data_IF_004069758568
#
_entry.id   IF_004069758568
#
_cell.length_a   1.000
_cell.length_b   1.000
_cell.length_c   1.000
_cell.angle_alpha   90.00
_cell.angle_beta   90.00
_cell.angle_gamma   90.00
#
_symmetry.space_group_name_H-M   'P 1'
#
loop_
_entity.id
_entity.type
_entity.pdbx_description
1 polymer ?
#
# COMPACT_ATOMS: atom_id res chain seq x y z
N UNK A 1 1.43 -17.81 -25.21
CA UNK A 1 0.12 -17.04 -25.13
C UNK A 1 -0.86 -17.80 -25.17
N UNK A 2 -0.97 -19.20 -25.90
CA UNK A 2 -2.11 -19.93 -26.24
C UNK A 2 -2.63 -20.92 -24.95
N UNK A 3 -2.18 -20.75 -24.35
CA UNK A 3 -1.88 -21.74 -22.89
C UNK A 3 -2.00 -20.66 -21.80
N UNK A 4 -1.15 -19.43 -21.50
CA UNK A 4 -1.48 -18.54 -20.21
C UNK A 4 -2.13 -17.98 -20.55
N UNK A 5 -2.94 -17.56 -21.86
CA UNK A 5 -4.44 -16.55 -21.68
C UNK A 5 -5.45 -17.38 -20.99
N UNK A 6 -5.90 -18.98 -21.40
CA UNK A 6 -6.81 -19.49 -21.21
C UNK A 6 -6.88 -19.60 -19.75
N UNK A 7 -5.99 -20.05 -19.13
CA UNK A 7 -5.20 -20.56 -17.93
C UNK A 7 -5.54 -19.01 -16.99
N UNK A 8 -4.37 -18.52 -17.39
CA UNK A 8 -4.96 -16.68 -16.74
C UNK A 8 -6.49 -16.77 -16.24
N UNK A 9 -7.45 -16.65 -17.17
CA UNK A 9 -9.04 -15.76 -17.29
C UNK A 9 -9.89 -17.31 -16.70
N UNK A 10 -9.57 -18.33 -16.99
CA UNK A 10 -10.49 -19.32 -16.33
C UNK A 10 -10.12 -19.95 -15.07
N UNK A 11 -8.94 -20.10 -14.50
CA UNK A 11 -8.45 -20.51 -13.42
C UNK A 11 -7.95 -19.28 -12.57
N UNK A 12 -6.79 -18.65 -12.78
CA UNK A 12 -6.26 -17.80 -11.99
C UNK A 12 -7.23 -16.62 -11.54
N UNK A 13 -7.99 -16.08 -12.58
CA UNK A 13 -8.85 -14.96 -12.93
C UNK A 13 -9.70 -14.90 -11.76
N UNK A 14 -10.60 -16.38 -11.64
CA UNK A 14 -11.57 -16.73 -10.64
C UNK A 14 -11.46 -16.60 -9.04
N UNK A 15 -10.06 -17.29 -9.02
CA UNK A 15 -9.35 -17.54 -7.62
C UNK A 15 -9.18 -16.22 -6.88
N UNK A 16 -8.69 -15.37 -7.72
CA UNK A 16 -8.30 -13.88 -7.57
C UNK A 16 -9.57 -13.21 -7.36
N UNK A 17 -10.38 -13.15 -8.15
CA UNK A 17 -11.14 -12.70 -7.65
C UNK A 17 -12.25 -12.70 -6.83
N UNK A 18 -12.30 -13.92 -6.18
CA UNK A 18 -12.95 -14.78 -4.96
C UNK A 18 -12.27 -13.87 -3.88
N UNK A 19 -11.09 -14.46 -3.96
CA UNK A 19 -9.53 -13.85 -2.92
C UNK A 19 -9.93 -11.94 -2.74
N UNK A 20 -10.04 -11.47 -3.55
CA UNK A 20 -10.33 -9.70 -3.72
C UNK A 20 -11.96 -9.58 -3.25
N UNK A 21 -13.02 -10.01 -3.24
CA UNK A 21 -14.14 -9.88 -3.46
C UNK A 21 -14.18 -10.04 -2.06
N UNK A 22 -13.44 -11.26 -1.20
CA UNK A 22 -13.53 -11.33 0.27
C UNK A 22 -12.67 -10.04 1.35
N UNK A 23 -11.59 -10.27 0.76
CA UNK A 23 -10.59 -8.85 1.23
C UNK A 23 -11.56 -7.46 1.46
N UNK A 24 -12.74 -7.04 0.07
CA UNK A 24 -13.19 -5.99 0.13
C UNK A 24 -14.08 -5.84 1.05
N UNK A 25 -14.67 -6.94 0.87
CA UNK A 25 -16.37 -7.04 1.82
C UNK A 25 -15.84 -7.11 3.27
N UNK A 26 -14.25 -7.52 3.98
CA UNK A 26 -13.61 -7.73 5.07
C UNK A 26 -13.59 -6.25 5.37
N UNK A 27 -12.93 -5.14 4.08
CA UNK A 27 -12.38 -4.06 4.42
C UNK A 27 -13.75 -3.16 4.79
N UNK A 28 -14.90 -3.30 4.03
CA UNK A 28 -15.52 -2.22 3.75
C UNK A 28 -16.20 -2.89 5.80
N UNK A 29 -16.28 -3.71 6.10
CA UNK A 29 -17.16 -4.29 7.18
C UNK A 29 -15.76 -3.50 8.29
N UNK A 30 -15.14 -3.59 8.76
CA UNK A 30 -14.15 -3.15 9.27
C UNK A 30 -14.00 -1.41 9.06
N UNK A 31 -13.78 -0.94 7.88
CA UNK A 31 -14.18 0.36 7.78
C UNK A 31 -15.49 0.67 8.24
N UNK A 32 -16.55 0.46 8.07
CA UNK A 32 -18.03 0.92 8.96
C UNK A 32 -17.74 0.61 10.28
N UNK A 33 -17.12 -0.40 10.84
CA UNK A 33 -17.11 -0.52 12.18
C UNK A 33 -16.16 0.33 13.03
N UNK A 34 -14.98 0.72 11.91
CA UNK A 34 -14.60 1.63 12.80
C UNK A 34 -12.88 1.79 12.26
N UNK A 35 -13.06 3.43 11.35
CA UNK A 35 -12.18 3.98 10.29
C UNK A 35 -10.61 4.25 10.92
N UNK A 36 -10.61 4.45 12.34
CA UNK A 36 -8.90 4.04 12.80
C UNK A 36 -8.49 2.80 13.01
N UNK A 37 -9.29 1.69 13.43
CA UNK A 37 -8.68 0.00 13.50
C UNK A 37 -8.56 -0.18 12.01
N UNK A 38 -9.35 0.46 10.86
CA UNK A 38 -9.23 -0.18 9.21
C UNK A 38 -8.07 0.80 9.32
N UNK A 39 -7.66 1.97 9.43
CA UNK A 39 -6.51 2.64 8.81
C UNK A 39 -4.95 2.20 10.14
N UNK A 40 -5.53 1.42 11.13
CA UNK A 40 -4.30 1.07 11.77
C UNK A 40 -3.97 -0.48 11.02
N UNK A 41 -4.85 -1.64 10.66
CA UNK A 41 -5.06 -2.93 10.08
C UNK A 41 -4.43 -2.25 8.25
N UNK A 42 -5.29 -2.00 7.86
CA UNK A 42 -4.24 -1.66 6.61
C UNK A 42 -3.36 -1.22 6.31
N UNK A 43 -2.89 0.00 7.30
CA UNK A 43 -1.12 0.94 7.56
C UNK A 43 -0.39 -0.03 7.40
N UNK A 44 -0.56 -1.10 8.96
CA UNK A 44 -0.16 -2.04 8.90
C UNK A 44 0.67 -3.36 7.90
N UNK A 45 -0.22 -3.78 7.14
CA UNK A 45 -0.65 -4.93 6.57
C UNK A 45 -0.32 -4.33 4.91
N UNK A 46 -0.29 -3.08 5.04
CA UNK A 46 -0.09 -2.49 3.40
C UNK A 46 1.01 -3.02 2.19
N UNK A 47 2.20 -3.34 3.05
CA UNK A 47 3.66 -3.31 2.28
C UNK A 47 3.05 -4.88 2.34
N UNK A 48 2.66 -5.88 2.64
CA UNK A 48 2.42 -7.13 2.57
C UNK A 48 1.04 -7.23 1.55
N UNK A 49 0.00 -6.36 1.56
CA UNK A 49 -0.80 -6.28 0.49
C UNK A 49 0.09 -5.98 -1.04
N UNK A 50 0.49 -5.16 -1.05
CA UNK A 50 1.83 -4.78 -1.94
C UNK A 50 2.25 -5.99 -2.61
N UNK A 51 3.25 -6.42 -1.76
CA UNK A 51 4.04 -7.58 -2.24
C UNK A 51 3.34 -9.00 -2.54
N UNK A 52 1.46 -9.06 -2.85
CA UNK A 52 0.81 -10.25 -3.37
C UNK A 52 0.20 -9.26 -4.24
N UNK A 53 0.49 -8.33 -4.26
CA UNK A 53 -0.65 -7.06 -5.39
C UNK A 53 -2.19 -7.08 -5.25
N UNK A 54 -2.29 -7.15 -3.73
CA UNK A 54 -3.96 -7.30 -3.54
C UNK A 54 -4.68 -5.90 -2.78
N UNK A 55 -3.09 -5.24 -2.71
CA UNK A 55 -3.63 -3.66 -2.79
C UNK A 55 -4.32 -2.90 -3.88
N UNK A 56 -4.77 -3.18 -4.77
CA UNK A 56 -5.30 -3.32 -5.53
C UNK A 56 -7.05 -3.46 -5.62
N UNK A 57 -7.24 -4.32 -4.96
CA UNK A 57 -8.37 -4.91 -4.49
C UNK A 57 -9.46 -3.86 -3.66
N UNK A 58 -8.50 -2.40 -2.75
CA UNK A 58 -8.81 -1.00 -2.44
C UNK A 58 -9.42 -0.26 -3.72
N UNK A 59 -8.99 -0.20 -4.93
CA UNK A 59 -9.50 0.43 -5.83
C UNK A 59 -10.49 0.70 -6.40
N UNK A 60 -11.37 -0.93 -6.52
CA UNK A 60 -12.46 -0.29 -6.90
C UNK A 60 -13.51 -0.24 -5.82
N UNK A 61 -12.96 -0.28 -4.10
CA UNK A 61 -13.66 0.58 -3.30
C UNK A 61 -14.07 2.15 -3.12
N UNK A 62 -12.65 2.17 -3.67
CA UNK A 62 -12.40 3.99 -3.32
C UNK A 62 -12.93 4.23 -4.92
N UNK A 63 -12.92 3.57 -6.11
CA UNK A 63 -13.81 4.45 -7.08
C UNK A 63 -15.60 4.33 -6.95
N UNK A 64 -15.74 3.49 -5.95
CA UNK A 64 -17.26 3.33 -5.66
C UNK A 64 -17.82 4.18 -4.67
N UNK A 65 -16.80 4.91 -3.61
CA UNK A 65 -16.67 5.44 -2.46
C UNK A 65 -17.38 6.80 -3.12
N UNK A 66 -16.04 7.33 -4.40
CA UNK A 66 -16.13 8.79 -4.88
C UNK A 66 -17.37 8.29 -5.75
N UNK A 67 -18.28 7.81 -5.98
CA UNK A 67 -19.25 7.80 -7.23
C UNK A 67 -20.36 8.05 -6.04
N UNK A 68 -20.53 7.65 -5.11
CA UNK A 68 -21.74 7.21 -4.11
C UNK A 68 -21.46 8.52 -3.34
N UNK A 69 -20.64 8.91 -2.70
CA UNK A 69 -19.97 9.76 -1.53
C UNK A 69 -19.75 11.07 -1.91
N UNK A 70 -18.98 10.76 -3.25
CA UNK A 70 -18.24 12.39 -3.61
C UNK A 70 -16.90 12.57 -2.97
N UNK A 71 -15.89 11.48 -2.35
CA UNK A 71 -14.78 11.29 -1.63
C UNK A 71 -14.75 9.52 -0.95
N UNK A 72 -13.41 9.56 -0.99
CA UNK A 72 -13.12 7.76 -0.24
C UNK A 72 -12.20 8.41 0.46
N UNK A 73 -12.17 7.40 0.85
CA UNK A 73 -11.61 6.97 2.10
C UNK A 73 -10.71 5.67 2.52
N UNK A 74 -11.19 4.68 1.80
CA UNK A 74 -10.31 3.39 1.40
C UNK A 74 -8.75 3.29 1.01
N UNK A 75 -8.36 4.53 0.61
CA UNK A 75 -7.23 4.63 0.01
C UNK A 75 -6.28 5.65 1.00
N UNK A 76 -6.78 6.08 2.41
CA UNK A 76 -5.94 7.15 3.08
C UNK A 76 -5.09 6.67 4.08
N UNK A 77 -5.14 5.34 4.37
CA UNK A 77 -4.20 4.75 5.21
C UNK A 77 -2.66 4.02 3.92
N UNK A 78 -2.78 4.37 2.95
CA UNK A 78 -1.83 3.94 2.38
C UNK A 78 -0.96 4.78 2.30
N UNK A 79 -1.03 6.28 1.87
CA UNK A 79 -0.33 7.36 1.91
C UNK A 79 0.90 7.25 3.23
N UNK A 80 0.79 6.98 4.20
CA UNK A 80 1.32 7.37 5.21
C UNK A 80 2.58 5.81 5.38
N UNK A 81 1.84 4.54 4.67
CA UNK A 81 2.76 3.49 4.72
C UNK A 81 4.01 3.46 3.90
N UNK A 82 3.17 3.54 2.84
CA UNK A 82 4.23 4.21 1.46
C UNK A 82 5.34 5.67 2.16
N UNK A 83 4.91 6.46 2.75
CA UNK A 83 5.89 7.23 3.08
C UNK A 83 6.64 6.11 4.43
N UNK A 84 6.10 5.34 5.15
CA UNK A 84 7.03 4.68 6.02
C UNK A 84 8.12 3.88 5.60
N UNK A 85 7.40 3.41 4.64
CA UNK A 85 8.42 2.15 3.65
C UNK A 85 9.80 3.19 2.91
N UNK A 86 9.48 4.07 3.01
CA UNK A 86 10.44 5.13 1.76
C UNK A 86 11.13 5.50 3.07
N UNK A 87 10.55 6.21 4.40
CA UNK A 87 11.76 6.60 5.10
C UNK A 87 12.11 5.24 6.44
N UNK A 88 12.12 4.22 6.16
CA UNK A 88 12.52 3.15 6.51
C UNK A 88 14.23 2.77 5.69
N UNK A 89 13.49 2.37 4.63
CA UNK A 89 14.39 2.36 3.48
C UNK A 89 15.54 3.96 3.58
N UNK A 90 15.41 4.83 3.48
CA UNK A 90 16.25 6.17 3.66
C UNK A 90 17.09 5.79 5.05
N UNK A 91 16.54 5.58 5.70
CA UNK A 91 17.45 5.10 6.93
C UNK A 91 18.54 4.39 7.11
N UNK A 92 18.21 2.98 6.04
CA UNK A 92 18.92 2.19 5.55
C UNK A 92 20.29 2.56 5.19
N UNK A 93 20.72 4.16 4.46
CA UNK A 93 21.48 4.58 3.68
C UNK A 93 22.97 4.76 4.62
N UNK A 94 22.81 4.97 6.13
CA UNK A 94 23.42 5.67 6.96
C UNK A 94 23.91 3.84 7.88
N UNK A 95 23.22 3.12 7.59
CA UNK A 95 23.46 1.88 8.21
C UNK A 95 24.03 0.64 6.91
N UNK A 96 24.07 0.71 5.84
CA UNK A 96 24.30 0.18 4.58
C UNK A 96 25.70 0.25 4.70
N UNK A 97 27.18 -1.02 4.89
CA UNK A 97 28.38 -0.84 4.88
C UNK A 97 29.24 -1.33 3.24
N UNK A 98 27.52 -2.01 2.63
CA UNK A 98 27.82 -2.56 1.29
C UNK A 98 27.42 -1.20 0.20
N UNK A 99 28.86 -0.79 -0.60
CA UNK A 99 28.45 -0.31 -1.91
C UNK A 99 27.75 -0.69 -2.96
N UNK A 100 27.26 -1.59 -3.03
CA UNK A 100 26.42 -2.02 -3.43
C UNK A 100 25.20 -2.16 -3.52
N UNK A 101 24.81 -2.05 -2.50
CA UNK A 101 23.14 -2.48 -1.59
C UNK A 101 23.33 -0.99 -1.12
N UNK A 102 23.73 0.21 -0.92
CA UNK A 102 23.74 1.62 -0.55
C UNK A 102 23.48 2.16 -2.06
N UNK A 103 24.01 1.95 -2.96
CA UNK A 103 23.81 2.26 -3.93
C UNK A 103 22.09 2.26 -4.68
N UNK A 104 21.18 1.01 -4.30
CA UNK A 104 20.38 0.91 -4.27
C UNK A 104 19.04 1.93 -3.64
N UNK A 105 19.66 2.05 -2.59
CA UNK A 105 18.82 3.10 -1.79
C UNK A 105 18.29 4.59 -2.26
N UNK A 106 19.15 5.24 -2.92
CA UNK A 106 19.25 6.70 -3.40
C UNK A 106 17.55 6.53 -4.43
N UNK A 107 17.98 5.41 -5.44
CA UNK A 107 16.35 5.00 -6.46
C UNK A 107 15.43 4.58 -5.96
N UNK A 108 15.43 3.72 -4.62
CA UNK A 108 14.70 3.38 -4.17
C UNK A 108 13.12 4.38 -3.31
N UNK A 109 14.54 4.87 -2.68
CA UNK A 109 13.46 6.25 -2.18
C UNK A 109 12.49 7.66 -3.04
N UNK A 110 13.53 7.41 -4.04
CA UNK A 110 13.10 8.30 -5.12
C UNK A 110 11.50 7.88 -5.90
N UNK A 111 11.52 6.34 -5.98
CA UNK A 111 10.39 5.80 -6.58
C UNK A 111 9.20 5.96 -5.28
N UNK A 112 9.67 5.25 -4.02
CA UNK A 112 8.65 5.49 -2.85
C UNK A 112 8.24 7.01 -2.52
N UNK A 113 8.89 7.96 -2.80
CA UNK A 113 8.05 9.39 -2.81
C UNK A 113 7.34 9.29 -3.98
N UNK A 114 6.95 9.22 -5.14
CA UNK A 114 6.49 8.83 -6.52
C UNK A 114 5.25 8.11 -5.94
N UNK A 115 5.46 7.01 -4.75
CA UNK A 115 4.50 5.95 -4.26
C UNK A 115 4.50 4.94 -4.64
N UNK A 116 5.48 4.35 -5.36
CA UNK A 116 6.30 3.05 -5.85
C UNK A 116 7.03 2.28 -5.32
N UNK A 117 6.88 1.48 -4.22
CA UNK A 117 7.51 1.17 -2.73
C UNK A 117 7.95 -0.76 -3.24
N UNK A 118 7.46 -1.10 -4.30
CA UNK A 118 7.45 -2.51 -4.84
C UNK A 118 10.07 -2.00 -4.95
N UNK A 119 10.73 -1.64 -5.55
CA UNK A 119 12.03 -1.30 -5.27
C UNK A 119 12.53 -1.27 -3.52
N UNK A 120 12.04 -0.70 -3.22
CA UNK A 120 12.46 -0.65 -1.59
C UNK A 120 11.98 -1.47 -0.68
N UNK A 121 10.67 -2.46 -1.01
CA UNK A 121 10.25 -3.83 -0.47
C UNK A 121 11.48 -4.86 -0.89
N UNK A 122 11.47 -5.20 -1.82
CA UNK A 122 12.09 -6.40 -2.74
C UNK A 122 13.46 -6.08 -2.78
N UNK A 123 14.24 -4.79 -2.58
CA UNK A 123 15.68 -4.76 -3.36
C UNK A 123 16.24 -4.24 -1.56
N UNK A 124 15.34 -3.75 -1.07
CA UNK A 124 16.07 -3.63 0.37
C UNK A 124 15.38 -3.89 1.54
N UNK A 125 14.10 -3.45 1.98
CA UNK A 125 13.68 -4.09 3.60
C UNK A 125 13.22 -5.52 3.46
N UNK A 126 12.27 -6.16 2.49
CA UNK A 126 12.15 -7.98 2.87
C UNK A 126 13.50 -8.56 2.68
N UNK A 127 14.13 -8.41 2.04
CA UNK A 127 16.02 -9.31 2.47
C UNK A 127 16.55 -8.98 3.96
N UNK A 128 16.04 -7.88 4.68
CA UNK A 128 16.77 -7.62 6.15
C UNK A 128 15.44 -7.51 6.77
N UNK A 129 14.14 -8.42 6.70
CA UNK A 129 13.41 -8.05 7.55
C UNK A 129 12.74 -7.02 8.76
N UNK A 130 14.03 -6.92 9.63
CA UNK A 130 13.78 -5.68 10.48
C UNK A 130 13.41 -4.34 9.84
N UNK A 131 14.20 -3.43 8.49
CA UNK A 131 13.07 -2.56 8.10
C UNK A 131 12.17 -2.61 7.75
N UNK A 132 11.53 -3.53 7.20
CA UNK A 132 10.22 -4.13 6.99
C UNK A 132 9.07 -4.06 7.53
N UNK A 133 9.62 -4.91 8.93
CA UNK A 133 8.40 -4.90 9.88
C UNK A 133 8.76 -2.96 10.26
N UNK A 134 9.32 -2.69 11.20
CA UNK A 134 9.47 -0.80 10.68
C UNK A 134 8.20 -0.03 10.41
N UNK A 135 8.48 -0.57 8.81
CA UNK A 135 7.71 0.18 8.08
C UNK A 135 6.22 -0.38 8.30
N UNK A 136 6.09 -1.55 8.62
CA UNK A 136 4.70 -1.90 9.19
C UNK A 136 4.04 -1.43 10.33
N UNK A 137 4.56 -1.18 11.05
CA UNK A 137 4.80 -0.25 11.75
C UNK A 137 4.22 0.90 12.26
N UNK A 138 5.59 2.01 11.29
CA UNK A 138 5.16 3.38 10.87
C UNK A 138 3.82 3.36 10.00
N UNK A 139 3.33 2.36 8.99
CA UNK A 139 2.66 2.40 8.26
C UNK A 139 0.92 2.40 9.25
N UNK A 140 1.35 1.33 10.40
CA UNK A 140 -0.44 1.27 11.38
C UNK A 140 -0.36 2.67 12.24
N UNK A 141 0.76 3.16 12.39
CA UNK A 141 0.72 4.81 13.14
C UNK A 141 0.29 5.63 12.28
N UNK A 142 0.38 5.69 11.32
CA UNK A 142 0.15 6.87 10.22
C UNK A 142 -1.39 6.66 9.46
N UNK A 143 -1.35 5.37 9.03
CA UNK A 143 -2.85 4.77 8.70
C UNK A 143 -4.23 5.28 9.95
N UNK A 144 -4.12 4.72 10.92
CA UNK A 144 -4.41 5.25 12.21
C UNK A 144 -5.09 7.23 12.45
N UNK A 145 -3.73 7.35 12.11
CA UNK A 145 -4.31 9.14 12.20
C UNK A 145 -4.37 9.86 11.75
N UNK A 146 -4.60 9.23 9.79
CA UNK A 146 -4.66 9.56 9.08
C UNK A 146 -6.18 9.37 8.94
N UNK A 147 -6.78 8.45 9.31
CA UNK A 147 -8.18 8.09 9.38
C UNK A 147 -8.52 8.76 10.28
N UNK A 148 -8.38 8.72 11.93
CA UNK A 148 -8.69 9.57 12.61
C UNK A 148 -8.91 10.57 12.99
N UNK A 149 -8.29 11.68 12.02
CA UNK A 149 -8.23 13.08 11.15
C UNK A 149 -8.82 13.52 10.16
N UNK A 150 -9.75 12.07 9.99
CA UNK A 150 -11.11 12.18 8.61
C UNK A 150 -10.82 12.68 7.46
N UNK A 151 -9.23 11.87 6.93
CA UNK A 151 -8.90 12.33 6.06
C UNK A 151 -9.46 11.68 4.48
N UNK A 152 -10.05 12.51 3.32
CA UNK A 152 -10.57 12.48 2.66
C UNK A 152 -9.86 12.52 1.11
N UNK A 153 -9.86 11.47 0.12
CA UNK A 153 -9.64 12.00 -0.88
C UNK A 153 -11.20 11.80 -2.03
N UNK A 154 -10.83 13.13 -2.63
CA UNK A 154 -12.33 13.77 -3.86
C UNK A 154 -11.62 13.25 -4.86
N UNK A 155 -11.11 12.67 -5.58
CA UNK A 155 -10.30 12.59 -6.54
C UNK A 155 -9.77 11.33 -6.27
N UNK A 156 -9.32 10.63 -7.66
CA UNK A 156 -8.26 9.29 -7.85
C UNK A 156 -7.15 10.37 -8.30
N UNK A 157 -6.64 10.79 -7.25
CA UNK A 157 -4.48 11.21 -7.06
C UNK A 157 -3.53 10.06 -7.64
N UNK A 158 -2.69 11.21 -7.69
CA UNK A 158 -1.95 10.13 -8.10
C UNK A 158 -1.04 9.35 -6.84
N UNK A 159 -0.01 8.78 -7.10
CA UNK A 159 0.85 7.82 -6.14
C UNK A 159 1.68 8.57 -5.60
N UNK A 160 2.36 8.81 -3.91
CA UNK A 160 2.72 9.25 -3.63
C UNK A 160 3.00 10.61 -2.60
N UNK A 161 3.63 11.54 -3.42
CA UNK A 161 3.96 13.20 -3.04
C UNK A 161 2.42 13.74 -3.81
N UNK A 162 2.22 13.45 -5.48
CA UNK A 162 1.41 13.38 -6.35
C UNK A 162 -0.17 13.07 -5.75
N UNK A 163 -0.01 12.18 -4.77
CA UNK A 163 -1.33 12.57 -4.24
C UNK A 163 -2.26 13.27 -3.12
N UNK A 164 -1.29 14.24 -2.80
CA UNK A 164 -1.03 15.38 -1.46
C UNK A 164 -2.52 16.12 -1.96
N UNK A 165 -2.54 16.52 -2.98
CA UNK A 165 -3.58 17.36 -3.76
C UNK A 165 -5.33 16.93 -4.11
N UNK A 166 -5.10 15.23 -3.65
CA UNK A 166 -6.19 15.11 -4.31
C UNK A 166 -7.29 14.46 -2.53
#
# INVERSE_FOLDING_TARGET
LLIALPVGFLVIGPVITILTNMLATGFDSLLAFSPILFGLIVGFFWQVLVMFGLHWSLIPIAILQLGTMGYATALTGMFGASFAQTAAVAAMYFRLKNPKEKALVLPAVISGICGVTEPAIYGLSLPKKKPFVFSMIGGAVSGAFMTAMGVRSYVMGGLGVFGIPS
#
